data_IF_718116671197
#
_entry.id   IF_718116671197
#
_cell.length_a   1.000
_cell.length_b   1.000
_cell.length_c   1.000
_cell.angle_alpha   90.00
_cell.angle_beta   90.00
_cell.angle_gamma   90.00
#
_symmetry.space_group_name_H-M   'P 1'
#
loop_
_entity.id
_entity.type
_entity.pdbx_description
1 polymer ?
#
# COMPACT_ATOMS: atom_id res chain seq x y z
N UNK A 1 61.19 -33.19 -66.87
CA UNK A 1 60.57 -31.76 -66.76
C UNK A 1 59.31 -31.62 -66.46
N UNK A 2 58.12 -30.57 -65.94
CA UNK A 2 57.11 -30.34 -65.36
C UNK A 2 55.90 -31.17 -65.27
N UNK A 3 55.76 -30.68 -63.64
CA UNK A 3 55.35 -29.96 -62.54
C UNK A 3 53.57 -30.80 -62.74
N UNK A 4 53.52 -30.79 -61.71
CA UNK A 4 51.75 -31.49 -61.29
C UNK A 4 51.96 -30.81 -59.86
N UNK A 5 50.65 -29.77 -60.11
CA UNK A 5 50.38 -28.76 -58.96
C UNK A 5 49.12 -29.50 -58.37
N UNK A 6 49.36 -29.88 -57.02
CA UNK A 6 48.32 -30.13 -55.68
C UNK A 6 48.16 -28.79 -55.21
N UNK A 7 47.11 -28.30 -55.15
CA UNK A 7 46.34 -27.66 -54.70
C UNK A 7 45.75 -27.84 -53.20
N UNK A 8 45.65 -27.61 -51.99
CA UNK A 8 45.33 -28.10 -51.23
C UNK A 8 44.11 -27.02 -50.22
N UNK A 9 43.24 -26.99 -50.61
CA UNK A 9 42.06 -26.18 -49.95
C UNK A 9 41.44 -26.54 -49.04
N UNK A 10 41.57 -25.67 -47.72
CA UNK A 10 41.97 -25.22 -46.46
C UNK A 10 40.57 -24.82 -46.74
N UNK A 11 39.25 -25.90 -45.91
CA UNK A 11 37.69 -25.51 -45.56
C UNK A 11 38.11 -25.00 -44.10
N UNK A 12 37.87 -23.30 -43.74
CA UNK A 12 37.85 -23.01 -42.48
C UNK A 12 35.96 -22.96 -42.43
N UNK A 13 35.74 -23.97 -40.96
CA UNK A 13 34.27 -24.20 -40.94
C UNK A 13 33.91 -23.17 -39.72
N UNK A 14 33.58 -21.68 -40.17
CA UNK A 14 32.65 -20.95 -39.12
C UNK A 14 31.34 -21.82 -38.61
N UNK A 15 32.31 -21.85 -37.07
CA UNK A 15 30.75 -22.04 -36.31
C UNK A 15 30.18 -20.68 -36.49
N UNK A 16 29.17 -20.49 -36.96
CA UNK A 16 27.77 -19.44 -36.05
C UNK A 16 27.00 -19.96 -35.03
N UNK A 17 27.72 -19.41 -33.72
CA UNK A 17 26.70 -19.78 -32.96
C UNK A 17 25.40 -18.90 -33.19
N UNK A 18 24.16 -19.27 -33.57
CA UNK A 18 22.88 -18.67 -33.26
C UNK A 18 22.64 -18.46 -31.64
N UNK A 19 22.49 -16.97 -31.98
CA UNK A 19 21.75 -17.05 -30.49
C UNK A 19 20.24 -17.13 -30.28
N UNK A 20 20.27 -18.29 -29.79
CA UNK A 20 18.68 -19.12 -30.03
C UNK A 20 18.07 -17.97 -28.77
N UNK A 21 17.34 -17.21 -29.21
CA UNK A 21 16.41 -16.10 -28.22
C UNK A 21 15.86 -17.26 -27.28
N UNK A 22 16.06 -17.39 -26.26
CA UNK A 22 15.62 -18.37 -25.11
C UNK A 22 14.23 -17.90 -24.66
N UNK A 23 12.98 -18.46 -25.35
CA UNK A 23 11.83 -18.42 -24.65
C UNK A 23 11.25 -18.27 -23.56
N UNK A 24 10.78 -16.75 -22.95
CA UNK A 24 10.12 -16.04 -21.65
C UNK A 24 9.00 -16.75 -21.59
N UNK A 25 8.89 -17.46 -20.34
CA UNK A 25 7.61 -17.64 -19.82
C UNK A 25 6.66 -16.33 -19.67
N UNK A 26 5.17 -16.29 -20.26
CA UNK A 26 4.86 -15.42 -19.53
C UNK A 26 3.38 -15.73 -19.20
N UNK A 27 3.19 -15.22 -17.69
CA UNK A 27 2.04 -15.13 -17.15
C UNK A 27 0.91 -14.21 -17.29
N UNK A 28 -0.83 -14.26 -17.01
CA UNK A 28 -1.08 -13.31 -17.61
C UNK A 28 -1.33 -12.42 -15.48
N UNK A 29 -1.17 -11.39 -15.32
CA UNK A 29 -1.64 -10.56 -14.18
C UNK A 29 -2.68 -11.53 -12.72
N UNK A 30 -4.01 -12.04 -13.74
CA UNK A 30 -4.66 -12.58 -13.34
C UNK A 30 -4.69 -14.05 -12.73
N UNK A 31 -3.47 -14.79 -12.59
CA UNK A 31 -3.15 -15.28 -12.66
C UNK A 31 -3.50 -16.26 -10.94
N UNK A 32 -3.83 -17.39 -10.61
CA UNK A 32 -4.12 -18.08 -9.18
C UNK A 32 -2.58 -18.21 -8.75
N UNK A 33 -1.68 -18.35 -9.44
CA UNK A 33 -0.37 -18.05 -9.14
C UNK A 33 0.05 -16.71 -8.50
N UNK A 34 -0.42 -15.90 -8.69
CA UNK A 34 -0.37 -14.59 -7.98
C UNK A 34 -1.31 -14.12 -6.79
N UNK A 35 -0.71 -13.49 -5.53
CA UNK A 35 -1.86 -13.07 -4.27
C UNK A 35 -1.79 -11.72 -4.65
N UNK A 36 -2.52 -11.09 -4.63
CA UNK A 36 -2.91 -9.94 -4.43
C UNK A 36 -3.72 -9.34 -3.32
N UNK A 37 -3.20 -8.42 -2.17
CA UNK A 37 -3.70 -7.93 -1.16
C UNK A 37 -4.10 -6.75 -1.89
N UNK A 38 -4.87 -5.70 -0.70
CA UNK A 38 -5.98 -4.51 -1.14
C UNK A 38 -6.97 -4.91 -2.23
N UNK A 39 -7.13 -3.15 -2.59
CA UNK A 39 -8.41 -3.80 -3.47
C UNK A 39 -7.84 -3.39 -4.93
N UNK A 40 -8.49 -4.24 -5.88
CA UNK A 40 -8.05 -4.07 -7.02
C UNK A 40 -8.88 -4.56 -7.96
N UNK A 41 -9.04 -4.22 -9.48
CA UNK A 41 -10.00 -4.62 -10.17
C UNK A 41 -8.81 -5.59 -11.36
N UNK A 42 -9.63 -6.88 -11.82
CA UNK A 42 -9.38 -7.95 -12.82
C UNK A 42 -9.78 -7.17 -13.88
N UNK A 43 -9.44 -6.78 -15.49
CA UNK A 43 -9.53 -6.63 -16.63
C UNK A 43 -9.74 -8.03 -17.48
N UNK A 44 -10.72 -8.09 -18.71
CA UNK A 44 -10.89 -8.78 -18.96
C UNK A 44 -9.84 -9.83 -20.06
N UNK A 45 -8.70 -8.55 -20.52
CA UNK A 45 -7.49 -9.45 -20.55
C UNK A 45 -6.93 -10.35 -19.98
N UNK A 46 -7.71 -10.15 -18.55
CA UNK A 46 -6.57 -11.19 -17.75
C UNK A 46 -5.75 -9.46 -16.58
N UNK A 47 -5.43 -8.53 -17.48
CA UNK A 47 -4.68 -7.45 -16.25
C UNK A 47 -4.99 -6.92 -15.09
N UNK A 48 -4.54 -6.83 -14.00
CA UNK A 48 -4.79 -6.35 -12.49
C UNK A 48 -4.74 -5.02 -12.42
N UNK A 49 -5.49 -3.71 -12.13
CA UNK A 49 -5.23 -2.64 -12.01
C UNK A 49 -5.75 -1.92 -10.32
N UNK A 50 -4.76 -1.43 -9.87
CA UNK A 50 -5.17 -0.28 -8.59
C UNK A 50 -4.31 0.85 -8.19
N UNK A 51 -4.84 1.75 -7.43
CA UNK A 51 -4.29 2.81 -6.82
C UNK A 51 -4.41 3.05 -5.77
N UNK A 52 -5.20 2.43 -4.75
CA UNK A 52 -4.98 2.91 -3.31
C UNK A 52 -3.49 2.47 -2.94
N UNK A 53 -2.84 3.05 -2.12
CA UNK A 53 -1.65 3.17 -1.42
C UNK A 53 -1.64 1.76 -0.90
N UNK A 54 -0.11 0.91 -0.62
CA UNK A 54 -0.19 -0.08 -0.20
C UNK A 54 -0.66 -1.26 -0.93
N UNK A 55 -1.30 -1.20 -1.80
CA UNK A 55 -1.73 -2.50 -2.41
C UNK A 55 -0.36 -3.34 -3.10
N UNK A 56 -0.47 -4.80 -2.67
CA UNK A 56 1.12 -5.36 -2.89
C UNK A 56 0.35 -6.80 -4.00
N UNK A 57 1.38 -7.34 -4.60
CA UNK A 57 1.36 -8.61 -4.90
C UNK A 57 2.63 -9.32 -4.40
N UNK A 58 2.24 -10.86 -4.10
CA UNK A 58 3.25 -11.69 -3.72
C UNK A 58 2.83 -12.70 -4.91
N UNK A 59 4.18 -13.42 -5.16
CA UNK A 59 4.44 -15.14 -5.44
C UNK A 59 5.90 -15.57 -5.76
N UNK A 60 5.71 -16.61 -5.01
CA UNK A 60 7.11 -17.29 -5.38
C UNK A 60 7.57 -17.78 -6.93
N UNK A 61 8.59 -17.47 -7.52
CA UNK A 61 9.22 -17.65 -8.82
C UNK A 61 10.43 -18.48 -8.46
N UNK A 62 10.90 -19.14 -9.83
CA UNK A 62 11.99 -20.15 -10.24
C UNK A 62 12.87 -19.53 -11.54
N UNK A 63 13.81 -19.73 -11.78
CA UNK A 63 14.56 -19.60 -12.56
C UNK A 63 15.49 -18.04 -12.81
N UNK A 64 15.49 -17.51 -11.55
CA UNK A 64 16.51 -16.68 -11.10
C UNK A 64 15.81 -15.07 -11.37
N UNK A 65 15.23 -14.69 -12.36
CA UNK A 65 14.81 -13.80 -13.46
C UNK A 65 13.39 -14.01 -13.86
N UNK A 66 12.89 -12.42 -12.69
CA UNK A 66 11.34 -12.19 -13.04
C UNK A 66 11.42 -10.57 -13.47
N UNK A 67 9.95 -10.13 -14.48
CA UNK A 67 9.68 -9.15 -15.02
C UNK A 67 8.27 -8.55 -14.30
N UNK A 68 7.77 -7.16 -15.57
CA UNK A 68 6.24 -7.28 -15.21
C UNK A 68 6.49 -6.55 -16.53
N UNK A 69 5.43 -6.55 -17.49
CA UNK A 69 4.87 -5.58 -18.45
C UNK A 69 3.50 -4.93 -17.36
N UNK A 70 3.87 -3.70 -17.44
CA UNK A 70 3.40 -3.02 -16.83
C UNK A 70 2.73 -1.46 -17.49
N UNK A 71 1.88 -0.63 -16.67
CA UNK A 71 1.60 0.63 -17.59
C UNK A 71 1.14 1.11 -15.58
N UNK A 72 0.76 2.90 -16.11
CA UNK A 72 0.58 3.65 -14.60
C UNK A 72 -0.79 4.69 -15.53
N UNK A 73 -1.53 5.19 -15.34
CA UNK A 73 -2.24 6.24 -15.36
C UNK A 73 -2.00 7.45 -14.37
N UNK A 74 -0.61 7.95 -14.55
CA UNK A 74 -0.32 8.90 -14.05
C UNK A 74 1.44 8.19 -13.47
N UNK A 75 1.86 8.29 -11.93
CA UNK A 75 2.79 7.49 -11.71
C UNK A 75 3.37 7.48 -10.72
N UNK A 76 3.19 6.17 -10.31
CA UNK A 76 3.07 5.45 -9.00
C UNK A 76 4.95 4.57 -9.20
N UNK A 77 5.56 4.98 -7.61
CA UNK A 77 6.46 4.44 -6.62
C UNK A 77 5.96 2.96 -6.27
N UNK A 78 7.10 2.13 -6.69
CA UNK A 78 6.65 0.59 -5.92
C UNK A 78 8.13 0.12 -4.78
N UNK A 79 7.71 -0.29 -3.68
CA UNK A 79 8.90 -1.31 -3.27
C UNK A 79 9.50 -2.58 -3.70
N UNK A 80 10.29 -3.01 -4.39
CA UNK A 80 10.74 -4.36 -4.87
C UNK A 80 11.07 -5.17 -3.39
N UNK A 81 10.88 -6.17 -2.79
CA UNK A 81 11.00 -7.23 -2.28
C UNK A 81 11.38 -8.68 -3.10
N UNK A 82 12.58 -9.08 -2.53
CA UNK A 82 12.96 -10.70 -2.88
C UNK A 82 13.32 -11.40 -1.42
N UNK A 83 12.84 -12.74 -1.25
CA UNK A 83 13.61 -13.39 0.03
C UNK A 83 13.08 -12.60 1.33
N UNK A 84 11.81 -11.40 1.35
CA UNK A 84 11.56 -10.77 2.31
C UNK A 84 12.70 -9.08 2.44
N UNK A 85 13.55 -9.38 1.65
CA UNK A 85 14.66 -8.25 1.62
C UNK A 85 14.16 -6.70 0.55
N UNK A 86 14.22 -5.90 1.32
CA UNK A 86 14.02 -4.94 0.35
C UNK A 86 15.32 -5.04 -0.96
N UNK A 87 14.99 -4.82 -1.94
CA UNK A 87 16.01 -4.14 -3.06
C UNK A 87 16.19 -3.00 -3.63
N UNK A 88 14.75 -2.83 -4.20
CA UNK A 88 14.65 -0.91 -4.81
C UNK A 88 13.35 -0.63 -4.59
N UNK A 89 13.58 0.49 -4.42
CA UNK A 89 11.78 1.52 -5.32
C UNK A 89 12.29 1.65 -6.53
N UNK A 90 11.26 1.27 -7.46
CA UNK A 90 11.12 1.53 -8.61
C UNK A 90 9.94 2.70 -9.05
N UNK A 91 9.95 3.03 -10.41
CA UNK A 91 9.14 4.13 -10.76
C UNK A 91 8.19 3.61 -11.70
N UNK A 92 7.15 3.48 -11.92
CA UNK A 92 6.01 2.98 -13.09
C UNK A 92 5.24 4.14 -13.26
N UNK A 93 5.04 4.93 -14.78
CA UNK A 93 4.94 5.99 -15.51
C UNK A 93 4.08 5.75 -16.73
N UNK A 94 3.24 6.95 -16.73
CA UNK A 94 2.68 6.33 -18.26
C UNK A 94 1.83 5.57 -18.64
N UNK A 95 0.84 5.83 -19.50
CA UNK A 95 0.34 4.48 -20.10
C UNK A 95 0.21 3.53 -21.12
N UNK A 96 1.65 4.08 -21.63
CA UNK A 96 2.16 2.82 -22.76
C UNK A 96 3.14 1.97 -21.44
N UNK A 97 2.53 0.38 -22.03
CA UNK A 97 3.42 -0.79 -21.56
C UNK A 97 4.67 -0.68 -21.55
N UNK A 98 5.34 -0.71 -20.23
CA UNK A 98 6.59 -0.96 -19.90
C UNK A 98 7.20 -2.25 -19.16
N UNK A 99 8.84 -2.85 -20.40
CA UNK A 99 8.72 -3.87 -19.46
C UNK A 99 9.67 -3.50 -18.48
N UNK A 100 9.49 -4.12 -16.88
CA UNK A 100 10.27 -3.72 -15.44
C UNK A 100 10.70 -4.77 -15.03
N UNK A 101 12.23 -4.62 -14.59
CA UNK A 101 12.58 -5.97 -14.28
C UNK A 101 12.73 -5.57 -12.93
N UNK A 102 12.66 -7.06 -11.95
CA UNK A 102 12.39 -6.66 -10.65
C UNK A 102 13.41 -7.34 -10.10
N UNK A 103 13.64 -8.85 -10.61
CA UNK A 103 14.54 -9.14 -9.86
C UNK A 103 15.73 -9.82 -11.68
N UNK A 104 17.48 -9.66 -11.15
CA UNK A 104 17.95 -10.87 -12.21
C UNK A 104 18.83 -11.50 -11.47
N UNK A 105 19.51 -12.57 -11.90
CA UNK A 105 20.61 -13.54 -11.06
C UNK A 105 20.51 -14.02 -10.49
N UNK A 106 19.28 -13.96 -9.76
CA UNK A 106 19.29 -14.76 -8.15
C UNK A 106 19.59 -16.55 -8.24
N UNK A 107 20.18 -17.00 -7.36
CA UNK A 107 20.87 -18.32 -7.44
C UNK A 107 19.40 -19.59 -7.55
N UNK A 108 19.54 -20.74 -7.98
CA UNK A 108 18.64 -21.77 -7.97
C UNK A 108 18.38 -22.11 -7.18
N UNK A 109 16.91 -21.66 -7.42
CA UNK A 109 15.36 -22.06 -6.49
C UNK A 109 13.97 -21.24 -6.59
N UNK A 110 13.26 -21.70 -5.81
CA UNK A 110 12.19 -20.73 -5.34
C UNK A 110 12.74 -19.58 -4.86
N UNK A 111 12.49 -17.78 -5.42
CA UNK A 111 11.79 -16.68 -4.65
C UNK A 111 11.39 -16.10 -4.00
N UNK A 112 10.79 -15.48 -3.33
CA UNK A 112 9.75 -14.69 -3.01
C UNK A 112 9.80 -13.26 -3.59
N UNK A 113 8.96 -13.09 -4.26
CA UNK A 113 8.51 -11.62 -5.05
C UNK A 113 7.34 -10.83 -4.04
N UNK A 114 7.98 -9.66 -3.38
CA UNK A 114 6.61 -8.24 -3.01
C UNK A 114 6.63 -7.57 -3.53
N UNK A 115 5.89 -6.96 -4.96
CA UNK A 115 5.78 -5.74 -5.13
C UNK A 115 4.95 -5.32 -4.54
N UNK A 116 5.29 -3.68 -3.71
CA UNK A 116 4.34 -2.82 -2.84
C UNK A 116 3.81 -1.55 -3.68
N UNK A 117 2.76 -0.97 -3.93
CA UNK A 117 2.51 0.55 -4.36
C UNK A 117 2.80 1.46 -3.22
N UNK A 118 4.30 2.29 -3.23
CA UNK A 118 4.06 3.29 -2.37
C UNK A 118 3.28 4.37 -1.93
N UNK A 119 2.86 4.90 -3.45
CA UNK A 119 2.20 6.03 -3.18
C UNK A 119 0.75 6.11 -3.12
N UNK A 120 -0.23 7.10 -2.98
CA UNK A 120 -1.71 7.38 -3.31
C UNK A 120 -1.89 7.42 -4.43
N UNK A 121 -3.11 7.14 -4.61
CA UNK A 121 -3.81 6.78 -5.89
C UNK A 121 -4.23 8.21 -6.33
N UNK A 122 -4.18 9.40 -5.92
CA UNK A 122 -3.97 10.64 -6.82
C UNK A 122 -3.27 10.38 -7.60
N UNK A 123 -2.14 10.03 -7.41
CA UNK A 123 -0.97 10.63 -8.37
C UNK A 123 -0.97 9.16 -9.72
N UNK A 124 -1.40 8.50 -9.15
CA UNK A 124 -1.46 7.68 -10.68
C UNK A 124 -2.20 6.06 -10.11
N UNK A 125 -2.99 4.99 -11.00
CA UNK A 125 -3.25 3.77 -11.64
C UNK A 125 -2.47 2.80 -11.77
N UNK A 126 -1.88 1.71 -11.37
CA UNK A 126 -0.73 0.68 -11.61
C UNK A 126 -1.68 -0.13 -12.56
N UNK A 127 -1.27 -0.29 -13.64
CA UNK A 127 -2.01 -2.00 -14.12
C UNK A 127 -0.78 -2.62 -14.26
N UNK A 128 -1.10 -4.08 -13.86
CA UNK A 128 -0.14 -5.23 -14.21
C UNK A 128 -0.82 -6.28 -15.24
N UNK A 129 -0.02 -6.18 -16.36
CA UNK A 129 -0.65 -6.90 -17.43
C UNK A 129 0.26 -8.38 -17.67
N UNK A 130 1.64 -8.51 -17.39
CA UNK A 130 1.85 -9.87 -17.55
C UNK A 130 3.00 -9.66 -16.58
N UNK A 131 3.49 -10.98 -16.15
CA UNK A 131 4.78 -11.34 -15.47
C UNK A 131 5.69 -12.45 -16.38
N UNK A 132 7.08 -11.95 -16.69
CA UNK A 132 7.98 -12.27 -17.45
C UNK A 132 9.15 -13.10 -16.61
N UNK A 133 9.38 -14.24 -16.57
CA UNK A 133 10.10 -15.39 -16.69
C UNK A 133 11.67 -15.87 -17.42
N UNK A 134 12.45 -15.99 -17.18
CA UNK A 134 13.36 -16.67 -17.40
C UNK A 134 12.84 -18.53 -17.79
N UNK A 135 13.57 -18.87 -19.06
CA UNK A 135 12.91 -20.32 -20.07
C UNK A 135 13.37 -20.98 -18.63
N UNK A 136 11.53 -22.11 -18.50
CA UNK A 136 11.07 -22.65 -17.71
C UNK A 136 10.99 -22.73 -16.36
N UNK A 137 10.89 -21.02 -16.17
CA UNK A 137 10.57 -20.44 -14.91
C UNK A 137 9.02 -20.46 -14.59
N UNK A 138 8.84 -20.65 -13.03
CA UNK A 138 7.52 -20.83 -12.70
C UNK A 138 6.54 -19.69 -11.19
N UNK A 139 5.58 -19.16 -11.60
CA UNK A 139 5.07 -18.88 -10.24
C UNK A 139 4.31 -20.08 -9.78
N UNK A 140 4.31 -19.54 -8.27
CA UNK A 140 3.45 -19.94 -7.09
C UNK A 140 2.44 -19.23 -6.44
N UNK A 141 1.19 -18.98 -6.05
CA UNK A 141 1.07 -18.76 -4.78
C UNK A 141 1.40 -18.49 -3.64
N UNK A 142 1.01 -17.47 -3.09
CA UNK A 142 1.79 -17.18 -1.53
C UNK A 142 0.67 -17.08 -0.63
N UNK A 143 0.63 -17.90 0.39
CA UNK A 143 -0.94 -17.70 1.57
C UNK A 143 -1.08 -16.55 1.89
N UNK A 144 -2.19 -15.98 2.07
CA UNK A 144 -2.54 -14.87 3.07
C UNK A 144 -1.94 -15.03 4.40
N UNK A 145 -1.56 -13.89 5.20
CA UNK A 145 -1.82 -13.91 6.50
C UNK A 145 -3.07 -14.43 6.95
N UNK A 146 -2.73 -14.68 8.31
CA UNK A 146 -3.89 -15.60 9.01
C UNK A 146 -4.36 -14.04 9.64
N UNK A 147 -4.07 -13.21 9.68
CA UNK A 147 -4.35 -11.95 10.33
C UNK A 147 -4.25 -10.46 8.97
N UNK A 148 -5.97 -9.80 8.98
CA UNK A 148 -5.95 -8.75 8.55
C UNK A 148 -6.22 -7.71 8.76
N UNK A 149 -5.77 -6.88 8.57
CA UNK A 149 -6.00 -5.22 9.60
C UNK A 149 -6.38 -4.26 7.87
N UNK A 150 -7.48 -3.91 8.27
CA UNK A 150 -7.94 -2.64 7.01
C UNK A 150 -7.90 -1.43 8.26
N UNK A 151 -7.34 -0.17 7.42
CA UNK A 151 -7.13 1.36 7.75
C UNK A 151 -7.87 2.21 6.80
N UNK A 152 -8.80 2.55 7.21
CA UNK A 152 -8.94 3.91 6.66
C UNK A 152 -8.56 5.15 7.53
N UNK A 153 -7.84 6.30 6.56
CA UNK A 153 -6.90 7.33 7.39
C UNK A 153 -6.65 8.60 6.10
N UNK A 154 -5.79 9.17 6.41
CA UNK A 154 -5.53 10.31 5.16
C UNK A 154 -3.98 10.17 4.82
N UNK A 155 -3.03 11.44 4.75
CA UNK A 155 -1.72 11.91 4.62
C UNK A 155 -0.81 10.59 5.44
N UNK A 156 -1.09 10.46 6.79
CA UNK A 156 -0.44 9.81 7.77
C UNK A 156 -0.58 8.96 7.31
N UNK A 157 -1.42 7.44 6.96
CA UNK A 157 -1.64 6.69 6.21
C UNK A 157 -1.00 6.05 4.89
N UNK A 158 -1.14 7.14 3.98
CA UNK A 158 -0.68 7.16 3.23
C UNK A 158 1.44 6.98 3.40
N UNK A 159 1.77 7.84 4.17
CA UNK A 159 2.97 7.65 4.40
C UNK A 159 4.23 9.11 3.86
N UNK A 160 3.01 10.48 3.53
CA UNK A 160 3.47 11.49 2.60
C UNK A 160 4.52 12.08 3.29
N UNK A 161 5.25 12.40 2.81
CA UNK A 161 6.81 13.13 2.93
C UNK A 161 7.76 12.06 3.83
N UNK A 162 7.34 10.97 3.92
CA UNK A 162 8.08 10.12 5.72
C UNK A 162 9.46 9.45 4.78
N UNK A 163 10.19 9.70 3.71
CA UNK A 163 11.36 9.71 3.66
C UNK A 163 12.18 10.86 3.47
N UNK A 164 11.20 12.15 3.66
CA UNK A 164 12.11 13.37 3.60
C UNK A 164 13.01 13.36 4.70
N UNK A 165 14.22 13.82 5.34
CA UNK A 165 14.22 14.15 6.92
C UNK A 165 14.26 15.39 7.52
N UNK A 166 13.39 16.26 6.89
CA UNK A 166 13.37 17.87 6.98
C UNK A 166 11.84 17.95 6.95
N UNK A 167 11.39 18.87 7.90
CA UNK A 167 9.77 19.04 8.14
C UNK A 167 9.52 20.15 7.08
N UNK A 168 10.59 21.36 6.32
CA UNK A 168 10.29 22.38 5.82
C UNK A 168 10.45 21.69 3.76
N UNK A 169 10.52 20.67 3.85
CA UNK A 169 11.10 20.20 2.58
C UNK A 169 9.81 20.15 1.87
N UNK A 170 9.72 20.86 0.43
CA UNK A 170 8.26 20.32 -0.06
C UNK A 170 7.45 18.64 -0.30
N UNK A 171 6.66 18.68 -0.58
CA UNK A 171 6.19 17.16 -0.91
C UNK A 171 6.81 16.97 -2.16
N UNK A 172 7.35 15.68 -2.59
CA UNK A 172 7.54 14.95 -3.95
C UNK A 172 7.13 13.69 -3.82
N UNK A 173 6.65 13.27 -4.82
CA UNK A 173 5.66 11.62 -4.97
C UNK A 173 6.98 10.92 -4.22
N UNK A 174 8.38 11.09 -4.92
CA UNK A 174 8.97 9.95 -4.28
C UNK A 174 9.77 9.59 -3.35
N UNK A 175 9.03 10.60 -1.99
CA UNK A 175 9.31 10.48 -0.51
C UNK A 175 8.31 10.04 0.08
N UNK A 176 7.27 9.92 -1.05
CA UNK A 176 5.79 9.04 0.08
C UNK A 176 6.30 7.65 -0.38
N UNK A 177 6.15 6.96 1.00
CA UNK A 177 6.12 5.23 1.23
C UNK A 177 5.38 5.12 2.33
N UNK A 178 4.22 3.92 2.07
CA UNK A 178 3.45 3.91 3.35
C UNK A 178 4.26 2.64 3.69
N UNK A 179 5.21 2.07 3.24
CA UNK A 179 5.93 1.06 3.96
C UNK A 179 6.66 1.23 5.50
N UNK A 180 7.18 2.84 5.32
CA UNK A 180 7.28 3.24 5.92
C UNK A 180 6.37 4.03 7.20
N UNK A 181 4.94 4.11 6.63
CA UNK A 181 4.00 4.42 7.66
C UNK A 181 3.26 3.47 8.82
N UNK A 182 2.80 3.87 9.89
CA UNK A 182 2.49 3.56 10.87
C UNK A 182 1.75 2.29 11.14
N UNK A 183 0.89 1.99 9.83
CA UNK A 183 -0.29 1.06 8.98
C UNK A 183 0.72 -0.07 9.00
N UNK A 184 1.34 -0.07 8.01
CA UNK A 184 2.66 -1.66 7.58
C UNK A 184 3.36 -1.37 8.56
N UNK A 185 4.06 -0.81 9.45
CA UNK A 185 4.91 -0.80 10.86
C UNK A 185 3.88 -2.05 11.68
N UNK A 186 3.01 -1.32 12.05
CA UNK A 186 1.75 -2.34 12.74
C UNK A 186 1.58 -3.74 11.72
N UNK A 187 1.13 -3.86 10.93
CA UNK A 187 0.94 -4.80 10.20
C UNK A 187 2.40 -6.14 10.00
N UNK A 188 3.41 -5.53 10.00
CA UNK A 188 4.99 -5.82 9.94
C UNK A 188 4.95 -6.90 11.58
N UNK A 189 4.86 -5.70 12.85
CA UNK A 189 4.91 -5.86 13.63
C UNK A 189 4.22 -7.33 14.40
N UNK A 190 2.82 -7.02 13.72
CA UNK A 190 1.35 -8.42 14.09
C UNK A 190 1.64 -9.88 13.26
N UNK A 191 2.74 -9.78 11.87
CA UNK A 191 2.61 -10.56 10.81
C UNK A 191 1.05 -10.82 10.09
N UNK A 192 0.33 -9.59 10.02
CA UNK A 192 -0.52 -9.43 9.42
C UNK A 192 -0.33 -8.84 7.65
N UNK A 193 -1.43 -9.21 6.85
CA UNK A 193 -1.72 -8.56 5.44
C UNK A 193 -2.47 -7.34 6.17
N UNK A 194 -2.35 -6.17 5.29
CA UNK A 194 -2.92 -5.10 5.68
C UNK A 194 -3.74 -4.71 3.93
N UNK A 195 -5.29 -3.57 4.63
CA UNK A 195 -5.66 -2.89 3.30
C UNK A 195 -5.21 -1.37 3.73
N UNK A 196 -5.03 -0.42 2.83
CA UNK A 196 -4.43 1.05 3.25
C UNK A 196 -5.94 1.82 2.57
N UNK A 197 -6.65 1.92 2.91
CA UNK A 197 -8.25 3.11 2.11
C UNK A 197 -7.69 4.59 2.39
N UNK A 198 -7.00 5.52 1.90
CA UNK A 198 -6.33 6.47 2.20
C UNK A 198 -5.91 7.58 1.41
N UNK A 199 -6.02 8.68 1.72
CA UNK A 199 -5.63 9.65 0.89
C UNK A 199 -5.72 10.93 1.18
N UNK A 200 -4.76 11.67 0.72
CA UNK A 200 -4.01 12.76 1.44
C UNK A 200 -4.57 14.18 1.15
N UNK A 201 -4.71 14.68 2.48
CA UNK A 201 -6.03 15.91 2.34
C UNK A 201 -7.50 15.97 2.64
N UNK A 202 -7.76 14.56 2.52
CA UNK A 202 -9.13 13.93 2.96
C UNK A 202 -9.86 13.76 3.95
N UNK A 203 -10.41 14.59 4.76
CA UNK A 203 -11.64 14.36 5.86
C UNK A 203 -12.49 13.34 5.89
N UNK A 204 -13.82 13.20 6.73
CA UNK A 204 -14.88 12.97 6.94
C UNK A 204 -15.82 13.51 6.21
N UNK A 205 -15.59 15.07 6.82
CA UNK A 205 -16.90 16.14 6.55
C UNK A 205 -16.17 17.28 5.68
N UNK A 206 -14.80 17.38 5.74
CA UNK A 206 -13.80 18.50 5.52
C UNK A 206 -12.75 17.88 4.94
N UNK A 207 -12.12 18.51 3.63
CA UNK A 207 -10.82 18.65 3.52
C UNK A 207 -9.94 19.75 4.02
N UNK A 208 -8.70 19.52 3.09
CA UNK A 208 -7.95 20.36 4.16
C UNK A 208 -7.40 21.45 3.22
N UNK A 209 -7.69 22.79 3.94
CA UNK A 209 -8.09 24.17 3.41
C UNK A 209 -8.94 24.43 2.47
N UNK A 210 -9.98 23.94 2.22
CA UNK A 210 -11.56 23.92 1.07
C UNK A 210 -12.01 25.18 2.18
N UNK A 211 -12.56 26.19 0.98
CA UNK A 211 -13.28 27.53 0.98
C UNK A 211 -14.46 27.18 1.72
N UNK A 212 -15.20 25.75 1.63
CA UNK A 212 -16.48 25.58 2.00
C UNK A 212 -16.27 24.84 3.41
N UNK A 213 -17.38 24.78 4.38
CA UNK A 213 -17.71 23.99 5.49
C UNK A 213 -17.14 22.35 5.76
N UNK A 214 -18.28 22.27 4.62
CA UNK A 214 -18.43 20.98 3.89
C UNK A 214 -18.00 20.43 2.46
N UNK A 215 -17.15 19.50 2.39
CA UNK A 215 -16.45 19.52 1.27
C UNK A 215 -17.31 18.63 -0.25
N UNK A 216 -17.31 18.47 -1.32
CA UNK A 216 -18.23 17.96 -1.90
C UNK A 216 -18.35 16.50 -1.99
N UNK A 217 -16.55 16.29 -2.02
CA UNK A 217 -16.36 14.61 -2.03
C UNK A 217 -15.29 14.38 -0.92
N UNK A 218 -15.58 13.52 0.19
CA UNK A 218 -14.49 13.07 1.27
C UNK A 218 -13.61 12.01 1.19
N UNK A 219 -13.24 11.43 2.51
CA UNK A 219 -12.95 9.96 2.27
C UNK A 219 -14.26 8.89 2.74
N UNK A 220 -15.22 9.66 2.97
CA UNK A 220 -16.47 9.03 3.50
C UNK A 220 -17.13 8.51 2.06
N UNK A 221 -17.06 8.98 1.35
CA UNK A 221 -17.47 8.95 -0.29
C UNK A 221 -16.72 7.76 -0.61
N UNK A 222 -15.54 7.52 -0.39
CA UNK A 222 -14.64 6.54 -0.83
C UNK A 222 -14.46 5.42 -0.12
N UNK A 223 -14.45 5.33 0.89
CA UNK A 223 -14.79 3.96 1.93
C UNK A 223 -14.94 3.13 1.05
N UNK A 224 -16.05 2.85 -0.02
CA UNK A 224 -16.82 1.49 -0.51
C UNK A 224 -16.36 1.26 -2.30
N UNK A 225 -14.95 2.39 -2.19
CA UNK A 225 -14.63 2.50 -4.04
C UNK A 225 -13.52 1.54 -3.94
N UNK A 226 -13.68 0.93 -5.33
CA UNK A 226 -12.35 -0.56 -5.97
C UNK A 226 -10.91 0.46 -5.82
N UNK A 227 -11.34 2.10 -6.56
CA UNK A 227 -10.17 2.80 -6.38
C UNK A 227 -10.06 3.92 -5.74
N UNK A 228 -9.05 4.16 -5.48
CA UNK A 228 -9.03 5.78 -5.03
C UNK A 228 -9.55 7.04 -5.59
N UNK A 229 -9.18 6.96 -7.12
CA UNK A 229 -9.11 8.08 -7.77
C UNK A 229 -9.00 7.79 -9.46
N UNK A 230 -9.39 6.21 -9.55
CA UNK A 230 -9.45 6.29 -11.01
C UNK A 230 -10.32 5.39 -11.56
N UNK A 231 -11.53 4.99 -10.77
CA UNK A 231 -12.96 4.96 -10.75
C UNK A 231 -13.87 5.06 -9.44
N UNK A 232 -15.50 5.17 -10.14
CA UNK A 232 -16.24 4.86 -9.03
C UNK A 232 -16.56 2.92 -8.76
N UNK A 233 -16.33 2.14 -9.18
CA UNK A 233 -16.60 1.03 -8.84
C UNK A 233 -16.89 0.69 -7.56
N UNK A 234 -17.90 -0.02 -7.47
CA UNK A 234 -18.16 -0.71 -5.98
C UNK A 234 -17.19 -1.87 -5.54
N UNK A 235 -16.63 -1.64 -4.23
CA UNK A 235 -16.16 -2.89 -3.71
C UNK A 235 -17.11 -3.80 -3.18
N UNK A 236 -16.21 -5.03 -3.42
CA UNK A 236 -17.41 -6.06 -2.91
C UNK A 236 -16.24 -6.62 -1.66
N UNK A 237 -16.97 -6.15 -0.69
CA UNK A 237 -16.41 -6.35 1.03
C UNK A 237 -16.65 -7.97 1.48
N UNK A 238 -16.45 -8.64 0.38
CA UNK A 238 -16.76 -10.32 0.16
C UNK A 238 -15.10 -11.10 0.02
N UNK A 239 -14.43 -9.47 -0.62
CA UNK A 239 -12.92 -10.01 -1.03
C UNK A 239 -12.69 -10.44 -0.04
N UNK A 240 -12.12 -9.40 1.14
CA UNK A 240 -11.73 -10.40 2.42
C UNK A 240 -12.42 -9.58 3.69
N UNK A 241 -11.98 -10.32 4.99
CA UNK A 241 -12.74 -9.36 5.96
C UNK A 241 -11.66 -9.73 7.01
N UNK A 242 -11.39 -7.93 7.84
CA UNK A 242 -10.39 -7.89 8.49
C UNK A 242 -10.73 -8.58 9.70
N UNK A 243 -9.79 -8.55 10.65
CA UNK A 243 -9.84 -9.08 11.91
C UNK A 243 -9.47 -7.95 12.70
N UNK A 244 -9.04 -6.75 12.15
CA UNK A 244 -9.01 -4.91 13.07
C UNK A 244 -9.81 -4.18 11.70
N UNK A 245 -10.31 -3.11 11.88
CA UNK A 245 -10.25 -1.86 11.35
C UNK A 245 -9.73 -0.83 12.17
N UNK A 246 -9.15 -0.09 11.92
CA UNK A 246 -8.32 0.73 12.30
C UNK A 246 -9.21 2.37 11.64
N UNK A 247 -9.21 3.72 12.38
CA UNK A 247 -10.02 4.77 11.41
C UNK A 247 -9.03 5.63 11.89
N UNK A 248 -8.52 6.31 11.17
CA UNK A 248 -7.18 7.29 11.50
C UNK A 248 -7.21 8.86 10.53
N UNK A 249 -9.17 9.73 10.92
CA UNK A 249 -9.61 10.64 9.92
C UNK A 249 -10.09 11.86 11.07
N UNK A 250 -9.59 12.80 10.68
CA UNK A 250 -10.30 13.93 11.58
C UNK A 250 -9.11 15.32 11.66
N UNK A 251 -7.80 15.11 11.03
CA UNK A 251 -6.97 15.96 11.02
C UNK A 251 -7.41 17.10 9.72
N UNK A 252 -7.80 16.71 9.05
CA UNK A 252 -7.87 17.46 7.30
C UNK A 252 -9.49 18.19 8.36
N UNK A 253 -10.19 17.71 8.82
CA UNK A 253 -11.72 17.94 8.98
C UNK A 253 -11.56 19.18 9.96
N UNK A 254 -10.40 19.37 10.76
CA UNK A 254 -10.28 20.71 11.38
C UNK A 254 -8.94 21.22 11.27
N UNK A 255 -8.79 21.67 9.98
CA UNK A 255 -8.14 22.52 9.19
C UNK A 255 -8.13 24.09 9.28
N UNK A 256 -6.90 24.89 9.46
CA UNK A 256 -7.29 25.56 10.17
C UNK A 256 -8.25 27.15 9.28
N UNK A 257 -8.37 26.88 8.59
CA UNK A 257 -9.51 28.34 7.88
C UNK A 257 -11.00 28.23 8.00
N UNK A 258 -11.62 26.33 7.67
CA UNK A 258 -13.18 26.25 7.92
C UNK A 258 -13.24 25.01 8.65
N UNK A 259 -14.02 24.65 9.44
CA UNK A 259 -14.29 23.57 10.30
C UNK A 259 -15.92 22.89 10.07
N UNK A 260 -15.62 21.42 9.66
CA UNK A 260 -17.52 21.45 10.04
C UNK A 260 -17.57 21.50 11.84
N UNK A 261 -19.00 21.37 12.13
CA UNK A 261 -19.44 21.30 13.52
C UNK A 261 -18.88 20.02 14.19
N UNK A 262 -18.91 19.89 15.41
CA UNK A 262 -18.76 18.76 16.50
C UNK A 262 -19.67 17.66 15.99
N UNK A 263 -21.04 18.46 16.12
CA UNK A 263 -22.27 17.13 15.51
C UNK A 263 -21.74 16.78 14.27
N UNK A 264 -21.75 17.50 13.23
CA UNK A 264 -21.33 16.98 11.76
C UNK A 264 -20.10 16.19 11.74
N UNK A 265 -19.14 16.60 12.55
CA UNK A 265 -17.96 15.19 12.16
C UNK A 265 -18.26 13.85 13.00
N UNK A 266 -19.02 14.28 14.22
CA UNK A 266 -19.37 13.18 14.92
C UNK A 266 -20.12 12.23 14.37
N UNK A 267 -21.49 13.03 13.98
CA UNK A 267 -22.37 11.94 12.83
C UNK A 267 -21.81 11.61 11.65
N UNK A 268 -20.69 12.19 10.83
CA UNK A 268 -19.93 11.58 10.10
C UNK A 268 -19.06 10.52 9.95
N UNK A 269 -18.37 10.41 11.32
CA UNK A 269 -17.80 9.57 12.02
C UNK A 269 -18.60 7.80 12.10
N UNK A 270 -19.61 8.41 12.96
CA UNK A 270 -20.71 7.15 13.04
C UNK A 270 -21.31 6.78 11.76
N UNK A 271 -21.37 7.66 10.49
CA UNK A 271 -21.79 7.01 9.63
C UNK A 271 -20.45 5.92 9.00
N UNK A 272 -19.61 6.72 8.75
CA UNK A 272 -18.49 5.22 8.41
C UNK A 272 -18.69 4.51 9.57
N UNK A 273 -18.62 4.05 10.41
CA UNK A 273 -18.77 2.85 11.20
C UNK A 273 -19.91 1.93 10.98
N UNK A 274 -20.63 2.73 10.92
CA UNK A 274 -22.29 2.04 10.48
C UNK A 274 -21.75 1.31 8.97
N UNK A 275 -21.15 1.90 8.33
CA UNK A 275 -20.68 1.45 7.03
C UNK A 275 -20.04 0.32 6.60
N UNK A 276 -19.39 0.42 7.79
CA UNK A 276 -17.90 -1.13 8.19
C UNK A 276 -18.82 -1.88 8.88
N UNK A 277 -19.66 -1.89 9.74
CA UNK A 277 -20.71 -2.87 10.77
C UNK A 277 -21.61 -3.58 9.83
N UNK A 278 -21.83 -2.67 8.89
CA UNK A 278 -23.07 -3.30 7.78
C UNK A 278 -22.35 -4.14 6.99
N UNK A 279 -20.74 -3.65 6.18
CA UNK A 279 -19.54 -4.69 5.21
C UNK A 279 -19.11 -5.77 6.16
N UNK A 280 -18.74 -5.66 7.58
CA UNK A 280 -18.26 -7.16 7.89
C UNK A 280 -18.65 -7.75 9.23
N UNK A 281 -19.81 -6.72 9.92
CA UNK A 281 -20.60 -7.75 10.89
C UNK A 281 -20.45 -6.84 12.64
N UNK A 282 -21.18 -7.23 13.06
CA UNK A 282 -21.06 -6.51 14.07
C UNK A 282 -20.07 -6.26 15.34
N UNK A 283 -19.58 -7.78 14.95
CA UNK A 283 -18.13 -7.95 16.40
C UNK A 283 -16.38 -7.99 15.57
N UNK A 284 -16.55 -7.13 14.37
CA UNK A 284 -15.11 -6.98 14.21
C UNK A 284 -14.85 -5.93 14.83
N UNK A 285 -13.46 -5.66 15.67
CA UNK A 285 -13.36 -4.50 16.43
C UNK A 285 -12.34 -3.56 15.71
N UNK A 286 -13.44 -2.17 15.99
CA UNK A 286 -13.18 -0.97 15.41
C UNK A 286 -12.19 -0.13 16.55
N UNK A 287 -10.98 0.31 15.82
CA UNK A 287 -10.08 0.95 16.80
C UNK A 287 -9.92 2.82 15.70
N UNK A 288 -11.08 3.19 16.36
CA UNK A 288 -11.11 4.92 16.24
C UNK A 288 -9.64 5.25 17.36
N UNK A 289 -8.72 5.99 16.08
CA UNK A 289 -7.46 7.00 16.41
C UNK A 289 -7.71 7.79 16.81
N UNK A 290 -7.50 8.58 17.74
CA UNK A 290 -6.96 9.71 18.10
C UNK A 290 -5.37 10.18 17.58
N UNK A 291 -5.48 11.00 16.44
CA UNK A 291 -4.19 11.42 15.45
C UNK A 291 -3.19 11.84 16.50
N UNK A 292 -2.02 11.79 16.44
CA UNK A 292 -0.95 12.66 16.80
C UNK A 292 -0.71 13.87 16.57
N UNK A 293 -1.58 14.57 15.99
CA UNK A 293 -1.56 16.19 15.85
C UNK A 293 -3.30 16.70 15.88
N UNK A 294 -3.86 15.67 17.25
CA UNK A 294 -4.97 15.41 17.54
C UNK A 294 -5.71 16.58 17.58
N UNK A 295 -5.35 17.95 18.03
CA UNK A 295 -6.05 19.19 18.24
C UNK A 295 -7.55 19.16 18.61
N UNK A 296 -8.57 19.19 17.80
CA UNK A 296 -9.87 19.49 18.24
C UNK A 296 -10.64 18.00 18.46
N UNK A 297 -9.75 16.99 17.35
CA UNK A 297 -10.72 15.61 17.34
C UNK A 297 -10.48 14.89 18.61
N UNK A 298 -9.75 15.42 20.06
CA UNK A 298 -8.94 14.96 21.20
C UNK A 298 -10.32 15.10 21.80
N UNK A 299 -11.30 16.39 21.33
CA UNK A 299 -12.94 16.70 21.91
C UNK A 299 -14.19 15.26 21.23
N UNK A 300 -13.73 15.44 20.35
CA UNK A 300 -14.82 15.13 19.12
C UNK A 300 -14.94 13.60 19.02
N UNK A 301 -13.86 12.88 18.90
CA UNK A 301 -13.43 11.26 19.25
C UNK A 301 -14.62 10.41 19.95
N UNK A 302 -13.94 10.98 21.47
CA UNK A 302 -14.85 10.43 22.43
C UNK A 302 -16.14 10.55 22.22
N UNK A 303 -16.99 11.24 21.56
CA UNK A 303 -18.42 11.80 21.47
C UNK A 303 -18.65 10.28 20.72
N UNK A 304 -18.09 10.26 19.66
CA UNK A 304 -18.67 9.54 18.56
C UNK A 304 -18.51 7.71 19.78
N UNK A 305 -17.59 7.52 20.33
CA UNK A 305 -17.84 6.66 21.64
C UNK A 305 -18.98 6.49 22.19
N UNK A 306 -19.12 7.47 22.81
CA UNK A 306 -20.05 7.81 23.44
C UNK A 306 -21.60 7.49 23.44
N UNK A 307 -21.77 8.01 22.17
CA UNK A 307 -23.00 8.05 21.13
C UNK A 307 -23.18 6.65 21.03
N UNK A 308 -22.34 5.72 20.81
CA UNK A 308 -22.15 4.53 20.23
C UNK A 308 -22.00 3.52 21.24
N UNK A 309 -22.20 3.71 22.47
CA UNK A 309 -21.63 3.16 23.87
C UNK A 309 -22.42 1.63 23.49
N UNK A 310 -23.55 1.45 23.12
CA UNK A 310 -24.04 -0.07 23.15
C UNK A 310 -23.16 -1.30 22.08
N UNK A 311 -22.33 -0.11 21.01
CA UNK A 311 -20.81 -1.44 20.21
C UNK A 311 -19.91 -1.82 21.36
N UNK A 312 -19.82 -3.18 21.65
CA UNK A 312 -18.59 -3.53 22.96
C UNK A 312 -17.48 -3.61 21.82
N UNK A 313 -17.71 -3.49 20.37
CA UNK A 313 -16.06 -3.74 19.68
C UNK A 313 -15.78 -2.59 18.88
N UNK A 314 -16.31 -1.16 19.85
CA UNK A 314 -16.03 0.19 19.21
C UNK A 314 -14.38 0.79 20.26
N UNK A 315 -13.58 1.02 19.75
CA UNK A 315 -12.59 1.12 20.84
C UNK A 315 -11.74 2.33 20.50
N UNK A 316 -11.70 3.26 21.19
CA UNK A 316 -10.20 4.30 20.97
C UNK A 316 -9.00 4.21 21.39
N UNK A 317 -8.64 4.61 20.77
CA UNK A 317 -6.99 4.79 20.70
C UNK A 317 -6.50 5.02 22.42
N UNK A 318 -5.26 5.79 22.69
CA UNK A 318 -4.74 6.56 23.72
C UNK A 318 -4.20 7.70 22.66
N UNK A 319 -4.46 9.18 23.61
CA UNK A 319 -3.97 9.94 22.95
C UNK A 319 -2.26 9.97 22.54
N UNK A 320 -2.20 10.69 21.82
CA UNK A 320 -0.70 10.69 21.12
C UNK A 320 0.25 12.36 21.08
N UNK A 321 -0.48 12.84 21.59
CA UNK A 321 0.12 14.16 22.04
C UNK A 321 1.49 14.28 22.66
N UNK A 322 2.68 15.07 21.32
CA UNK A 322 3.41 15.47 21.71
C UNK A 322 4.88 14.23 21.74
N UNK A 323 4.01 12.83 21.13
CA UNK A 323 5.25 12.25 20.49
C UNK A 323 6.05 12.15 19.30
N UNK A 324 5.30 12.59 18.57
CA UNK A 324 6.12 13.39 17.23
C UNK A 324 6.96 14.72 17.59
N UNK A 325 7.67 14.76 17.90
CA UNK A 325 8.74 16.35 18.09
C UNK A 325 9.01 16.42 16.20
N UNK A 326 8.89 18.31 16.41
CA UNK A 326 8.96 18.59 15.14
C UNK A 326 10.68 18.70 14.54
N UNK A 327 11.94 18.46 15.75
CA UNK A 327 13.09 18.32 15.63
C UNK A 327 13.60 17.19 14.61
N UNK A 328 12.65 16.05 15.13
CA UNK A 328 13.27 14.69 14.89
C UNK A 328 13.02 13.46 13.93
N UNK A 329 11.37 13.80 14.19
CA UNK A 329 10.56 12.70 13.95
C UNK A 329 9.35 13.82 12.94
N UNK A 330 9.78 14.57 11.80
CA UNK A 330 9.30 14.98 10.67
C UNK A 330 9.96 15.23 9.24
N UNK A 331 8.82 14.95 8.34
CA UNK A 331 9.51 14.79 7.06
C UNK A 331 8.39 15.88 5.84
N UNK A 332 8.53 15.57 4.77
CA UNK A 332 8.17 16.70 3.81
C UNK A 332 7.31 17.52 4.34
N UNK A 333 6.68 18.60 4.68
CA UNK A 333 5.62 19.36 4.46
C UNK A 333 4.99 19.58 6.16
N UNK A 334 6.14 18.59 6.97
CA UNK A 334 5.26 19.31 8.23
C UNK A 334 4.56 17.26 8.93
N UNK A 335 4.77 16.52 7.89
CA UNK A 335 4.20 15.17 8.23
C UNK A 335 5.21 14.06 9.05
N UNK A 336 5.03 13.10 9.67
CA UNK A 336 5.88 12.21 10.63
C UNK A 336 6.89 11.39 9.07
N UNK A 337 7.70 11.58 9.82
CA UNK A 337 9.02 10.88 9.06
C UNK A 337 9.23 9.23 9.51
N UNK A 338 9.58 8.95 9.09
CA UNK A 338 9.67 7.26 9.38
C UNK A 338 10.21 6.82 11.00
N UNK A 339 11.03 8.06 11.63
CA UNK A 339 10.99 7.89 12.97
C UNK A 339 9.68 8.12 13.90
N UNK A 340 9.28 9.30 13.63
CA UNK A 340 7.98 9.54 13.75
C UNK A 340 6.62 8.81 13.72
N UNK A 341 6.64 7.71 12.25
CA UNK A 341 5.26 6.55 11.96
C UNK A 341 6.01 5.55 13.16
N UNK A 342 7.47 5.52 13.43
CA UNK A 342 7.67 4.12 14.74
C UNK A 342 6.73 4.50 15.93
N UNK A 343 7.29 5.98 16.47
CA UNK A 343 6.37 6.35 17.93
C UNK A 343 5.18 6.04 17.21
N UNK A 344 4.73 6.50 16.64
CA UNK A 344 2.99 6.67 16.46
C UNK A 344 2.63 5.12 16.28
N UNK A 345 3.16 3.90 15.86
CA UNK A 345 3.02 2.33 15.69
C UNK A 345 2.94 2.20 17.34
N UNK A 346 4.40 2.41 17.68
CA UNK A 346 4.81 1.97 19.26
C UNK A 346 3.49 2.39 20.00
N UNK A 347 3.18 3.12 20.15
CA UNK A 347 1.75 3.41 21.08
C UNK A 347 0.89 2.75 20.52
N UNK A 348 0.54 2.65 19.38
CA UNK A 348 -1.02 2.08 18.83
C UNK A 348 -0.88 0.22 19.41
N UNK A 349 0.00 -0.61 19.17
CA UNK A 349 0.83 -1.81 19.18
C UNK A 349 0.16 -3.02 20.72
N UNK A 350 0.73 -2.01 21.96
CA UNK A 350 -0.73 -2.08 22.90
C UNK A 350 -1.62 -2.71 23.19
N UNK A 351 -2.33 -1.22 22.53
CA UNK A 351 -3.44 -1.38 22.14
C UNK A 351 -4.71 -1.78 21.14
N UNK A 352 -3.55 -2.22 20.37
CA UNK A 352 -4.40 -3.33 19.37
C UNK A 352 -4.04 -4.78 20.01
N UNK A 353 -3.02 -5.02 20.36
CA UNK A 353 -2.87 -6.36 21.28
C UNK A 353 -4.29 -6.42 22.43
N UNK A 354 -4.21 -5.79 23.22
CA UNK A 354 -5.12 -5.68 24.08
C UNK A 354 -7.06 -6.27 23.70
N UNK A 355 -7.02 -5.29 22.09
CA UNK A 355 -8.65 -5.72 21.16
C UNK A 355 -8.21 -6.97 21.01
N UNK A 356 -7.74 -7.39 20.30
CA UNK A 356 -7.49 -8.35 19.09
C UNK A 356 -6.46 -9.94 20.62
N UNK A 357 -5.67 -9.64 21.17
CA UNK A 357 -5.11 -10.61 21.88
C UNK A 357 -4.09 -11.52 21.15
N UNK A 358 -3.32 -10.34 19.71
CA UNK A 358 -2.56 -10.79 19.28
C UNK A 358 -0.95 -10.10 20.32
N UNK A 359 -0.42 -11.61 20.47
CA UNK A 359 0.78 -11.73 21.10
C UNK A 359 1.60 -10.06 20.59
N UNK A 360 1.93 -9.62 22.25
CA UNK A 360 3.41 -8.83 21.88
C UNK A 360 4.36 -9.76 22.16
N UNK A 361 5.68 -9.68 20.94
CA UNK A 361 6.48 -10.26 20.44
C UNK A 361 8.10 -9.27 20.98
N UNK A 362 8.80 -9.43 21.77
CA UNK A 362 9.99 -9.05 21.44
C UNK A 362 10.73 -9.03 20.48
N UNK A 363 10.06 -7.98 19.36
CA UNK A 363 10.08 -7.49 18.06
C UNK A 363 10.65 -6.10 17.97
N UNK A 364 11.43 -5.92 16.88
CA UNK A 364 11.91 -4.71 16.65
C UNK A 364 10.54 -3.85 16.01
N UNK A 365 10.02 -3.03 16.27
CA UNK A 365 8.84 -2.18 15.24
C UNK A 365 9.94 -1.42 14.71
N UNK A 366 9.67 -1.98 12.72
CA UNK A 366 10.23 -1.42 12.21
C UNK A 366 9.15 -1.48 10.64
#
# INVERSE_FOLDING_TARGET
MKKLSLLIYLFWATILSANVAEAKVITKASSNDVTYMGRTQIGADGSVSYDWVGVYLQTDFSGGDIAILASDAGTSYHNVFIDGKWMQKIKISGKNTQIIHLAKGLSKGFHRLKLQKCTEGEFGCTTIHQFILATGGRLKAVPHQSRMIEIYGDSYTCGYGSESPKADDPFKLETENCNKAYGCIIARYFDADYALIAHSGRGIMHNWGDSVRLSASTMSDRIGQVFDNHGSAAYDFKSYKPDLVMINLGTNDFSPKVTPTDEEYVNGYINIINRIRKAYGATVPILCILPHSGGHTMECVPQVIKKMNADKYLFISNPMENIVTEKYDMGASYHPNYAGHCKIAMTLIPRISAITGWKLENKVVK
#
